data_IF_957043610105
#
_entry.id   IF_957043610105
#
_cell.length_a   1.000
_cell.length_b   1.000
_cell.length_c   1.000
_cell.angle_alpha   90.00
_cell.angle_beta   90.00
_cell.angle_gamma   90.00
#
_symmetry.space_group_name_H-M   'P 1'
#
loop_
_entity.id
_entity.type
_entity.pdbx_description
1 polymer ?
#
# COMPACT_ATOMS: atom_id res chain seq x y z
N UNK A 1 39.03 61.53 11.18
CA UNK A 1 40.31 61.95 10.96
C UNK A 1 40.95 61.86 11.98
N UNK A 2 41.92 60.82 12.49
CA UNK A 2 43.03 60.47 13.16
C UNK A 2 42.39 59.24 14.31
N UNK A 3 42.57 58.34 13.87
CA UNK A 3 43.30 56.74 14.90
C UNK A 3 44.23 56.75 15.66
N UNK A 4 44.30 55.28 16.25
CA UNK A 4 45.53 55.06 17.17
C UNK A 4 45.22 55.25 18.74
N UNK A 5 45.67 54.42 19.89
CA UNK A 5 45.69 52.47 19.84
C UNK A 5 46.30 52.42 20.74
N UNK A 6 46.18 51.22 21.25
CA UNK A 6 46.89 50.52 22.32
C UNK A 6 46.83 50.34 24.09
N UNK A 7 45.91 49.19 24.82
CA UNK A 7 46.52 47.87 25.82
C UNK A 7 47.06 48.35 27.05
N UNK A 8 47.12 47.18 27.70
CA UNK A 8 46.82 47.11 28.77
C UNK A 8 46.00 47.15 29.75
N UNK A 9 45.56 46.35 31.14
CA UNK A 9 45.86 44.91 31.70
C UNK A 9 45.33 44.50 32.63
N UNK A 10 44.65 43.18 33.28
CA UNK A 10 44.24 42.62 34.57
C UNK A 10 43.00 43.02 34.60
N UNK A 11 42.15 41.75 34.38
CA UNK A 11 41.74 41.32 36.29
C UNK A 11 40.84 40.13 36.07
N UNK A 12 42.05 39.13 37.36
CA UNK A 12 41.00 38.02 38.16
C UNK A 12 40.27 36.99 37.34
N UNK A 13 40.76 35.90 37.61
CA UNK A 13 40.23 34.49 37.79
C UNK A 13 39.50 34.33 38.84
N UNK A 14 38.34 33.73 38.31
CA UNK A 14 37.34 32.88 39.30
C UNK A 14 36.83 31.33 38.46
N UNK A 15 37.67 30.32 38.32
CA UNK A 15 36.93 28.90 38.14
C UNK A 15 35.56 28.87 39.16
N UNK A 16 34.51 28.57 38.78
CA UNK A 16 33.37 27.97 39.84
C UNK A 16 33.81 26.90 39.49
N UNK A 17 34.16 25.63 40.30
CA UNK A 17 33.47 24.32 40.53
C UNK A 17 32.16 24.34 40.48
N UNK A 18 31.37 23.32 40.02
CA UNK A 18 29.91 22.95 40.55
C UNK A 18 30.35 21.09 40.36
N UNK A 19 30.64 20.69 41.06
CA UNK A 19 30.78 19.27 41.20
C UNK A 19 28.87 18.75 41.36
N UNK A 20 29.02 18.90 39.81
CA UNK A 20 27.09 18.12 39.89
C UNK A 20 27.77 16.33 39.91
N UNK A 21 26.88 15.96 41.40
CA UNK A 21 26.66 14.72 41.86
C UNK A 21 26.38 13.05 40.48
N UNK A 22 27.15 12.61 40.32
CA UNK A 22 26.32 11.68 39.03
C UNK A 22 25.73 10.73 40.20
N UNK A 23 24.30 10.63 40.19
CA UNK A 23 23.79 9.63 40.60
C UNK A 23 23.61 8.56 39.03
N UNK A 24 23.58 7.11 39.37
CA UNK A 24 23.91 6.48 38.79
C UNK A 24 22.28 5.65 39.11
N UNK A 25 21.27 6.33 38.01
CA UNK A 25 19.84 5.75 37.64
C UNK A 25 20.20 4.39 36.94
N UNK A 26 20.22 3.55 38.16
CA UNK A 26 20.09 1.92 37.57
C UNK A 26 18.39 2.00 36.90
N UNK A 27 18.36 2.42 35.83
CA UNK A 27 17.07 2.22 35.17
C UNK A 27 16.71 0.58 35.22
N UNK A 28 15.77 -0.68 35.81
CA UNK A 28 16.09 -1.86 35.41
C UNK A 28 15.22 -1.57 34.10
N UNK A 29 15.83 -1.62 32.77
CA UNK A 29 15.15 -2.08 31.70
C UNK A 29 13.98 -3.41 31.96
N UNK A 30 12.92 -3.12 31.73
CA UNK A 30 12.12 -4.34 31.26
C UNK A 30 12.27 -4.85 30.20
N UNK A 31 12.20 -6.12 30.11
CA UNK A 31 12.71 -6.86 29.04
C UNK A 31 11.06 -6.85 28.11
N UNK A 32 10.57 -6.10 27.92
CA UNK A 32 9.59 -6.13 27.02
C UNK A 32 9.30 -5.04 25.97
N UNK A 33 10.18 -4.39 25.81
CA UNK A 33 9.78 -3.23 24.78
C UNK A 33 11.18 -3.41 23.12
N UNK A 34 11.30 -5.06 22.97
CA UNK A 34 11.57 -5.15 21.64
C UNK A 34 10.79 -6.25 20.96
N UNK A 35 9.40 -6.11 20.62
CA UNK A 35 8.17 -6.48 19.25
C UNK A 35 8.91 -5.92 18.50
N UNK A 36 10.13 -6.27 17.28
CA UNK A 36 10.59 -5.41 16.94
C UNK A 36 9.47 -4.86 15.66
N UNK A 37 9.82 -3.31 15.40
CA UNK A 37 8.92 -2.94 14.18
C UNK A 37 8.71 -3.29 12.97
N UNK A 38 7.60 -4.06 12.47
CA UNK A 38 7.71 -4.84 11.52
C UNK A 38 7.61 -3.45 9.92
N UNK A 39 8.94 -3.41 9.23
CA UNK A 39 8.92 -2.30 8.38
C UNK A 39 7.38 -2.88 7.13
N UNK A 40 7.14 -2.03 6.99
CA UNK A 40 5.83 -2.24 6.23
C UNK A 40 6.77 -1.86 4.76
N UNK A 41 6.24 -2.73 3.67
CA UNK A 41 7.24 -2.47 2.17
C UNK A 41 6.22 -1.10 1.53
N UNK A 42 7.09 -0.56 0.71
CA UNK A 42 6.76 0.61 0.57
C UNK A 42 6.00 -0.13 -1.00
N UNK A 43 4.84 0.67 -1.36
CA UNK A 43 4.26 0.61 -2.86
C UNK A 43 5.11 1.34 -3.62
N UNK A 44 5.35 1.13 -4.88
CA UNK A 44 5.96 1.74 -6.61
C UNK A 44 5.16 2.88 -6.60
N UNK A 45 5.77 3.79 -6.32
CA UNK A 45 5.44 5.63 -6.29
C UNK A 45 6.44 6.34 -7.22
N UNK A 46 5.67 7.22 -8.27
CA UNK A 46 4.64 7.39 -8.52
C UNK A 46 3.55 5.62 -8.52
N UNK A 47 2.33 5.75 -8.84
CA UNK A 47 1.68 3.98 -8.62
C UNK A 47 1.88 3.88 -9.99
N UNK A 48 1.87 2.38 -10.67
CA UNK A 48 1.79 2.29 -12.24
C UNK A 48 0.66 2.79 -12.85
N UNK A 49 0.44 2.66 -14.10
CA UNK A 49 -0.43 3.30 -15.04
C UNK A 49 -1.36 2.00 -14.70
N UNK A 50 -2.54 2.36 -14.22
CA UNK A 50 -3.28 1.43 -14.14
C UNK A 50 -4.41 1.49 -15.53
N UNK A 51 -5.38 0.43 -15.99
CA UNK A 51 -5.99 0.62 -16.84
C UNK A 51 -7.56 1.38 -16.37
N UNK A 52 -8.07 1.49 -15.28
CA UNK A 52 -8.82 2.30 -15.10
C UNK A 52 -8.90 2.87 -13.69
N UNK A 53 -9.07 4.18 -13.12
CA UNK A 53 -9.21 4.36 -11.85
C UNK A 53 -10.80 5.04 -11.34
N UNK A 54 -11.00 5.09 -9.78
CA UNK A 54 -11.86 5.69 -9.40
C UNK A 54 -11.95 6.12 -8.10
N UNK A 55 -12.11 7.43 -7.87
CA UNK A 55 -12.17 8.24 -6.04
C UNK A 55 -13.23 7.83 -5.74
N UNK A 56 -13.40 6.63 -4.61
CA UNK A 56 -14.50 6.26 -3.54
C UNK A 56 -15.07 7.64 -2.72
N UNK A 57 -16.40 7.88 -3.25
CA UNK A 57 -16.79 8.81 -2.09
C UNK A 57 -16.15 9.05 -0.66
N UNK A 58 -16.26 10.22 0.24
CA UNK A 58 -15.62 10.77 1.01
C UNK A 58 -16.78 10.31 2.16
N UNK A 59 -17.96 10.52 1.68
CA UNK A 59 -19.02 10.36 2.35
C UNK A 59 -19.41 8.72 3.21
N UNK A 60 -18.47 7.56 2.48
CA UNK A 60 -18.23 6.25 2.69
C UNK A 60 -17.76 6.05 4.34
N UNK A 61 -16.72 7.67 4.37
CA UNK A 61 -15.67 6.93 5.45
C UNK A 61 -15.68 8.56 6.08
N UNK A 62 -16.78 8.78 6.59
CA UNK A 62 -16.89 10.07 7.27
C UNK A 62 -16.85 10.06 8.63
N UNK A 63 -17.40 8.46 9.35
CA UNK A 63 -17.10 8.15 10.52
C UNK A 63 -15.80 7.73 10.95
N UNK A 64 -14.95 7.05 9.90
CA UNK A 64 -13.52 6.98 10.13
C UNK A 64 -13.09 7.69 10.69
N UNK A 65 -12.26 7.22 11.96
CA UNK A 65 -11.01 8.38 13.22
C UNK A 65 -9.98 7.95 12.37
N UNK A 66 -9.14 6.30 12.49
CA UNK A 66 -7.73 6.32 12.49
C UNK A 66 -8.15 5.41 10.80
N UNK A 67 -6.79 5.13 10.53
CA UNK A 67 -6.78 3.76 9.13
C UNK A 67 -7.11 2.76 9.49
N UNK A 68 -7.13 2.56 10.59
CA UNK A 68 -8.20 0.88 10.72
C UNK A 68 -8.90 1.18 10.79
N UNK A 69 -9.90 2.10 10.80
CA UNK A 69 -11.50 2.05 10.62
C UNK A 69 -11.55 2.39 8.90
N UNK A 70 -10.23 2.51 8.41
CA UNK A 70 -11.05 2.80 6.65
C UNK A 70 -10.74 1.58 6.02
N UNK A 71 -9.60 0.98 6.56
CA UNK A 71 -9.36 -0.64 6.47
C UNK A 71 -10.51 -1.48 6.80
N UNK A 72 -11.22 -1.50 7.94
CA UNK A 72 -12.27 -2.33 8.31
C UNK A 72 -13.56 -2.28 7.35
N UNK A 73 -13.37 -0.81 6.25
CA UNK A 73 -14.43 -0.46 5.77
C UNK A 73 -14.24 -1.55 4.28
N UNK A 74 -13.02 -1.54 3.84
CA UNK A 74 -12.26 -2.01 2.76
C UNK A 74 -12.38 -3.57 2.71
N UNK A 75 -11.65 -3.99 3.67
CA UNK A 75 -11.25 -5.43 4.17
C UNK A 75 -12.54 -6.30 4.38
N UNK A 76 -13.61 -5.76 5.28
CA UNK A 76 -15.23 -6.13 4.98
C UNK A 76 -15.56 -6.52 3.96
N UNK A 77 -15.25 -5.14 2.75
CA UNK A 77 -16.05 -5.53 1.92
C UNK A 77 -15.56 -6.45 1.02
N UNK A 78 -14.52 -6.27 0.91
CA UNK A 78 -13.43 -7.66 0.06
C UNK A 78 -14.00 -8.74 0.51
N UNK A 79 -13.61 -9.33 2.09
CA UNK A 79 -14.25 -10.60 2.62
C UNK A 79 -15.38 -10.83 2.16
N UNK A 80 -16.54 -10.41 2.15
CA UNK A 80 -17.65 -10.05 2.13
C UNK A 80 -18.28 -10.55 0.69
N UNK A 81 -17.18 -10.48 -0.48
CA UNK A 81 -17.18 -10.79 -1.69
C UNK A 81 -15.88 -11.83 -2.25
N UNK A 82 -15.62 -12.48 -1.49
CA UNK A 82 -14.41 -13.96 -1.58
C UNK A 82 -13.30 -12.72 -1.72
N UNK A 83 -13.00 -11.87 -1.33
CA UNK A 83 -11.49 -12.05 -1.37
C UNK A 83 -10.60 -11.71 -0.22
N UNK A 84 -10.74 -12.73 0.41
CA UNK A 84 -9.72 -13.48 1.29
C UNK A 84 -8.10 -13.33 1.71
N UNK A 85 -7.44 -13.10 0.22
CA UNK A 85 -6.37 -12.51 0.19
C UNK A 85 -5.58 -11.21 0.11
N UNK A 86 -5.26 -10.36 0.48
CA UNK A 86 -4.54 -8.88 0.41
C UNK A 86 -3.62 -8.68 0.99
N UNK A 87 -2.99 -7.76 0.55
CA UNK A 87 -1.34 -7.12 1.01
C UNK A 87 -1.36 -5.68 1.19
N UNK A 88 -0.79 -4.91 2.25
CA UNK A 88 -0.42 -4.49 2.57
C UNK A 88 0.95 -3.48 2.35
N UNK A 89 0.78 -2.12 2.32
CA UNK A 89 1.89 -1.13 1.89
C UNK A 89 1.98 0.01 2.53
N UNK A 90 2.73 0.75 2.48
CA UNK A 90 3.15 2.38 2.90
C UNK A 90 3.14 2.78 1.48
N UNK A 91 2.46 4.30 1.54
CA UNK A 91 2.79 5.09 0.45
C UNK A 91 4.11 5.90 0.67
N UNK A 92 4.95 6.14 -0.48
CA UNK A 92 5.99 6.78 -0.10
C UNK A 92 6.12 8.00 0.47
N UNK A 93 6.36 8.30 1.40
CA UNK A 93 6.40 9.73 1.52
C UNK A 93 6.98 10.19 2.95
N UNK A 94 7.77 11.18 2.93
CA UNK A 94 8.27 12.08 4.15
C UNK A 94 8.09 12.60 5.36
N UNK A 95 6.76 13.08 4.66
CA UNK A 95 5.85 13.83 5.70
C UNK A 95 4.79 13.92 5.93
N UNK A 96 3.63 12.94 4.67
CA UNK A 96 2.51 12.83 5.13
C UNK A 96 2.63 10.87 5.01
N UNK A 97 1.97 10.31 6.74
CA UNK A 97 1.57 8.72 5.49
C UNK A 97 0.19 8.34 5.02
N UNK A 98 0.68 7.27 4.22
CA UNK A 98 -0.68 6.75 3.82
C UNK A 98 -0.34 5.51 3.55
N UNK A 99 -1.88 4.33 3.28
CA UNK A 99 -1.65 3.01 3.00
C UNK A 99 -2.06 2.39 1.75
N UNK A 100 -1.64 1.68 1.45
CA UNK A 100 -2.27 0.87 0.04
C UNK A 100 -2.65 -0.63 0.21
N UNK A 101 -4.19 -0.94 -0.29
CA UNK A 101 -4.39 -2.55 -0.18
C UNK A 101 -4.69 -2.78 -1.27
N UNK A 102 -3.21 -3.92 -1.35
CA UNK A 102 -3.69 -4.79 -2.98
C UNK A 102 -4.48 -5.85 -2.29
N UNK A 103 -5.43 -6.43 -3.78
CA UNK A 103 -6.10 -6.97 -3.38
C UNK A 103 -5.41 -8.73 -4.42
N UNK A 104 -6.17 -10.01 -4.38
CA UNK A 104 -5.74 -11.08 -4.80
C UNK A 104 -6.31 -10.98 -6.24
N UNK A 105 -5.50 -11.59 -7.12
CA UNK A 105 -5.79 -11.39 -8.45
C UNK A 105 -6.91 -11.96 -8.97
N UNK A 106 -7.97 -11.46 -9.52
CA UNK A 106 -8.63 -11.89 -10.13
C UNK A 106 -9.16 -12.22 -11.81
N UNK A 107 -9.79 -13.15 -11.86
CA UNK A 107 -11.09 -13.55 -13.52
C UNK A 107 -12.18 -13.01 -13.32
N UNK A 108 -12.13 -12.50 -14.26
CA UNK A 108 -13.36 -11.78 -14.94
C UNK A 108 -13.93 -12.56 -16.18
N UNK A 109 -15.05 -11.92 -16.50
CA UNK A 109 -15.58 -12.02 -18.13
C UNK A 109 -15.25 -10.87 -18.59
N UNK A 110 -15.57 -10.43 -19.82
CA UNK A 110 -15.37 -9.58 -20.89
C UNK A 110 -16.36 -8.16 -20.15
N UNK A 111 -17.36 -8.20 -19.68
CA UNK A 111 -17.93 -7.41 -19.19
C UNK A 111 -17.64 -6.87 -17.39
N UNK A 112 -16.50 -6.74 -17.12
CA UNK A 112 -16.18 -7.03 -15.70
C UNK A 112 -16.58 -8.01 -14.77
N UNK A 113 -17.57 -8.77 -14.84
CA UNK A 113 -18.36 -9.29 -13.68
C UNK A 113 -17.24 -10.57 -13.37
N UNK A 114 -16.83 -10.61 -11.84
CA UNK A 114 -16.22 -12.08 -11.44
C UNK A 114 -16.50 -12.67 -11.75
N UNK A 115 -15.68 -13.92 -12.60
CA UNK A 115 -15.94 -15.84 -12.75
C UNK A 115 -16.65 -16.49 -11.34
N UNK A 116 -17.06 -17.16 -11.74
CA UNK A 116 -17.51 -18.03 -10.19
C UNK A 116 -16.57 -18.76 -9.57
N UNK A 117 -16.69 -19.15 -8.41
CA UNK A 117 -15.43 -19.46 -7.13
C UNK A 117 -14.58 -19.66 -7.62
N UNK A 118 -15.10 -20.92 -8.38
CA UNK A 118 -13.68 -22.00 -8.83
C UNK A 118 -12.68 -21.77 -9.86
N UNK A 119 -12.85 -20.79 -10.36
CA UNK A 119 -11.94 -20.21 -11.46
C UNK A 119 -11.84 -19.09 -11.49
N UNK A 120 -12.24 -18.20 -10.32
CA UNK A 120 -12.45 -16.31 -10.08
C UNK A 120 -10.89 -16.80 -9.70
N UNK A 121 -10.16 -17.53 -8.60
CA UNK A 121 -9.12 -17.56 -8.04
C UNK A 121 -8.02 -18.63 -8.48
N UNK A 122 -8.69 -19.11 -9.62
CA UNK A 122 -7.43 -20.32 -9.53
C UNK A 122 -5.92 -20.06 -10.28
N UNK A 123 -4.78 -19.92 -9.66
CA UNK A 123 -3.97 -19.33 -10.26
C UNK A 123 -2.52 -20.49 -9.86
N UNK A 124 -3.20 -21.59 -9.62
CA UNK A 124 -2.04 -22.81 -9.11
C UNK A 124 -1.60 -23.69 -10.36
N UNK A 125 -0.46 -24.18 -10.12
CA UNK A 125 0.37 -25.61 -10.01
C UNK A 125 1.21 -25.46 -8.50
N UNK A 126 1.66 -26.85 -7.98
CA UNK A 126 2.95 -26.88 -7.27
C UNK A 126 4.06 -26.73 -7.84
N UNK A 127 5.32 -26.25 -7.45
CA UNK A 127 6.62 -26.35 -7.61
C UNK A 127 7.34 -26.50 -7.05
N UNK A 128 8.48 -27.49 -6.25
CA UNK A 128 9.48 -27.11 -5.99
C UNK A 128 10.75 -26.61 -6.24
N UNK A 129 11.50 -25.65 -5.74
CA UNK A 129 12.77 -25.31 -5.77
C UNK A 129 12.69 -24.29 -7.36
N UNK A 130 12.75 -22.91 -7.21
CA UNK A 130 12.38 -22.06 -8.33
C UNK A 130 12.96 -20.36 -7.55
N UNK A 131 13.44 -19.49 -8.35
CA UNK A 131 13.57 -18.30 -7.77
C UNK A 131 11.59 -17.51 -7.53
N UNK A 132 11.99 -16.40 -6.99
CA UNK A 132 10.59 -15.82 -6.92
C UNK A 132 9.99 -15.57 -8.26
N UNK A 133 10.88 -14.91 -9.07
CA UNK A 133 10.22 -15.05 -10.69
C UNK A 133 9.53 -16.18 -11.38
N UNK A 134 10.47 -17.28 -11.34
CA UNK A 134 10.39 -17.99 -11.66
C UNK A 134 9.06 -19.04 -11.13
N UNK A 135 8.58 -18.93 -9.72
CA UNK A 135 7.98 -19.04 -8.86
C UNK A 135 6.64 -18.91 -9.13
N UNK A 136 6.54 -17.32 -9.63
CA UNK A 136 5.57 -16.75 -9.89
C UNK A 136 4.88 -17.54 -11.41
N UNK A 137 5.89 -17.54 -12.22
CA UNK A 137 5.59 -17.97 -13.80
C UNK A 137 4.85 -19.55 -13.10
N UNK A 138 5.62 -20.15 -12.43
CA UNK A 138 5.08 -21.60 -12.55
C UNK A 138 4.01 -21.87 -12.03
N UNK A 139 3.88 -21.21 -10.77
CA UNK A 139 2.19 -21.42 -9.88
C UNK A 139 1.04 -21.11 -11.00
N UNK A 140 1.54 -20.13 -12.34
CA UNK A 140 0.75 -19.68 -12.97
C UNK A 140 0.67 -19.88 -14.49
N UNK A 141 0.14 -21.23 -14.62
CA UNK A 141 -0.43 -21.77 -15.95
C UNK A 141 -2.16 -21.22 -16.10
N UNK A 142 -2.26 -19.31 -16.67
CA UNK A 142 -3.63 -19.10 -16.91
C UNK A 142 -4.29 -19.33 -18.16
N UNK A 143 -5.79 -20.23 -17.55
CA UNK A 143 -6.60 -19.82 -18.64
C UNK A 143 -6.29 -18.58 -19.32
N UNK A 144 -6.85 -18.46 -21.05
CA UNK A 144 -7.09 -17.53 -21.87
C UNK A 144 -8.44 -16.38 -21.22
N UNK A 145 -8.13 -15.41 -21.24
CA UNK A 145 -8.97 -14.49 -20.21
C UNK A 145 -8.75 -13.02 -19.91
N UNK A 146 -9.72 -12.70 -19.07
CA UNK A 146 -9.15 -11.19 -18.45
C UNK A 146 -8.89 -11.42 -17.01
N UNK A 147 -8.18 -10.67 -16.32
CA UNK A 147 -7.60 -10.65 -14.86
C UNK A 147 -7.77 -9.15 -14.46
N UNK A 148 -8.16 -8.81 -13.48
CA UNK A 148 -7.65 -7.63 -12.83
C UNK A 148 -7.35 -7.92 -11.25
N UNK A 149 -6.19 -7.01 -10.99
CA UNK A 149 -5.73 -6.52 -9.94
C UNK A 149 -6.80 -5.30 -9.36
N UNK A 150 -6.87 -5.26 -8.32
CA UNK A 150 -7.92 -4.09 -7.64
C UNK A 150 -6.87 -3.22 -6.10
N UNK A 151 -5.83 -2.31 -6.21
CA UNK A 151 -5.58 -1.17 -5.47
C UNK A 151 -6.02 -0.07 -5.13
N UNK A 152 -5.72 -0.56 -3.57
CA UNK A 152 -7.14 0.71 -2.65
C UNK A 152 -5.32 1.61 -2.33
N UNK A 153 -5.59 2.78 -2.46
CA UNK A 153 -4.66 4.05 -2.17
C UNK A 153 -5.56 4.45 -1.29
N UNK A 154 -4.99 4.83 0.05
CA UNK A 154 -5.48 5.94 1.01
C UNK A 154 -4.23 6.69 1.52
N UNK A 155 -4.51 8.07 0.94
CA UNK A 155 -3.29 9.56 0.78
C UNK A 155 -4.00 10.14 0.90
N UNK A 156 -3.29 11.62 1.20
CA UNK A 156 -3.43 13.51 1.27
C UNK A 156 -2.71 13.62 0.22
N UNK A 157 -1.85 12.82 -0.40
CA UNK A 157 -0.54 12.91 -1.40
C UNK A 157 -1.19 13.15 -2.97
N UNK A 158 -1.73 14.39 -3.41
CA UNK A 158 -1.60 14.21 -4.93
C UNK A 158 -0.79 13.66 -5.36
N UNK A 159 -1.67 12.61 -6.42
CA UNK A 159 -0.02 11.71 -7.42
C UNK A 159 -0.62 11.24 -8.98
N UNK A 160 0.00 11.19 -9.63
CA UNK A 160 0.11 11.00 -11.05
C UNK A 160 0.42 9.80 -11.39
N UNK A 161 0.04 8.99 -12.33
CA UNK A 161 0.56 7.50 -12.64
C UNK A 161 1.61 7.64 -13.42
N UNK A 162 2.73 6.44 -12.66
CA UNK A 162 4.33 7.06 -13.77
C UNK A 162 3.47 6.15 -15.42
N UNK A 163 4.36 6.56 -16.04
CA UNK A 163 3.79 6.27 -17.93
C UNK A 163 3.49 4.82 -17.50
N UNK A 164 5.16 4.05 -16.59
CA UNK A 164 4.99 2.64 -16.60
C UNK A 164 3.87 1.50 -16.83
N UNK A 165 4.20 0.51 -17.93
CA UNK A 165 3.00 -0.49 -18.14
C UNK A 165 3.91 -1.77 -16.26
N UNK A 166 2.98 -1.84 -15.67
CA UNK A 166 3.07 -2.95 -15.08
C UNK A 166 2.82 -4.32 -15.49
N UNK A 167 3.63 -5.52 -15.75
CA UNK A 167 3.43 -6.64 -16.07
C UNK A 167 2.53 -7.28 -14.90
N UNK A 168 2.23 -8.29 -15.57
CA UNK A 168 0.40 -9.12 -14.78
C UNK A 168 1.80 -9.74 -13.39
N UNK A 169 2.97 -10.48 -13.44
CA UNK A 169 3.76 -11.19 -12.78
C UNK A 169 4.25 -10.15 -11.98
N UNK A 170 4.71 -8.73 -11.80
CA UNK A 170 4.73 -8.20 -11.34
C UNK A 170 3.56 -7.41 -9.93
N UNK A 171 2.51 -6.97 -10.79
CA UNK A 171 1.40 -6.85 -10.10
C UNK A 171 0.64 -7.96 -8.97
N UNK A 172 0.96 -9.48 -9.34
CA UNK A 172 0.94 -10.51 -8.62
C UNK A 172 2.05 -10.34 -7.47
N UNK A 173 3.45 -9.95 -7.55
CA UNK A 173 4.29 -10.01 -6.82
C UNK A 173 4.14 -9.21 -5.66
N UNK A 174 3.24 -8.31 -5.61
CA UNK A 174 2.38 -7.31 -4.84
C UNK A 174 1.70 -8.14 -3.43
N UNK A 175 1.21 -9.23 -4.03
CA UNK A 175 0.16 -9.73 -3.22
C UNK A 175 1.13 -10.96 -1.82
N UNK A 176 2.67 -11.10 -2.51
CA UNK A 176 3.52 -12.01 -2.21
C UNK A 176 4.41 -11.25 -0.66
N UNK A 177 4.89 -9.67 -1.68
CA UNK A 177 5.48 -8.83 -0.49
C UNK A 177 5.27 -7.94 0.50
N UNK A 178 3.75 -7.77 0.08
CA UNK A 178 3.25 -6.95 0.86
C UNK A 178 2.99 -7.99 2.36
N UNK A 179 2.67 -6.92 3.82
CA UNK A 179 2.11 -7.60 4.74
C UNK A 179 0.79 -7.99 4.70
N UNK A 180 0.97 -9.08 5.70
CA UNK A 180 -0.73 -9.25 6.29
C UNK A 180 -2.01 -8.88 6.52
N UNK A 181 -1.40 -7.77 6.88
CA UNK A 181 -2.08 -6.53 8.11
C UNK A 181 -1.48 -5.11 8.01
N UNK A 182 -1.90 -4.65 8.25
CA UNK A 182 -1.66 -2.89 8.26
C UNK A 182 -1.08 -2.91 9.85
N UNK A 183 0.01 -2.50 10.23
CA UNK A 183 0.70 -2.74 11.56
C UNK A 183 0.48 -1.37 12.58
N UNK A 184 0.26 -1.63 14.06
CA UNK A 184 -0.36 -0.87 14.69
C UNK A 184 0.37 0.63 14.78
N UNK A 185 1.43 0.62 14.46
CA UNK A 185 2.19 2.28 14.10
C UNK A 185 1.43 2.92 12.68
N UNK A 186 0.26 2.08 12.21
CA UNK A 186 0.13 3.04 10.86
C UNK A 186 -1.47 3.09 11.18
N UNK A 187 -2.04 1.82 11.55
CA UNK A 187 -3.56 1.59 12.28
C UNK A 187 -3.99 3.03 12.98
N UNK A 188 -3.08 3.23 13.62
CA UNK A 188 -3.60 4.74 14.63
C UNK A 188 -3.88 6.29 14.25
N UNK A 189 -3.00 6.07 12.24
CA UNK A 189 -2.61 7.82 12.09
C UNK A 189 -3.83 7.68 11.71
N UNK A 190 -4.85 9.41 12.71
CA UNK A 190 -5.63 10.02 11.99
C UNK A 190 -6.16 10.34 10.76
N UNK A 191 -7.33 9.91 10.25
CA UNK A 191 -7.90 10.35 8.90
C UNK A 191 -9.10 11.23 9.10
N UNK A 192 -8.83 11.80 8.26
CA UNK A 192 -9.83 13.09 7.87
C UNK A 192 -9.84 13.66 6.46
N UNK A 193 -10.73 14.83 5.84
CA UNK A 193 -11.03 14.80 4.78
C UNK A 193 -10.54 15.13 3.70
N UNK A 194 -8.91 15.68 4.21
CA UNK A 194 -7.81 15.91 3.45
C UNK A 194 -7.28 14.12 2.96
N UNK A 195 -7.77 13.50 3.49
CA UNK A 195 -7.72 11.86 2.76
C UNK A 195 -8.34 11.56 1.75
N UNK A 196 -7.97 10.73 0.68
CA UNK A 196 -8.81 10.32 -0.81
C UNK A 196 -8.68 8.46 -0.56
N UNK A 197 -9.58 8.30 -0.94
CA UNK A 197 -9.52 6.83 -1.01
C UNK A 197 -9.61 6.59 -2.55
N UNK A 198 -8.36 5.92 -3.20
CA UNK A 198 -8.26 5.82 -4.67
C UNK A 198 -8.14 4.47 -5.41
N UNK A 199 -8.95 3.46 -5.78
CA UNK A 199 -8.83 2.40 -6.45
C UNK A 199 -8.80 2.75 -7.78
N UNK A 200 -7.74 1.79 -8.03
CA UNK A 200 -6.85 1.65 -9.28
C UNK A 200 -7.00 0.29 -9.46
N UNK A 201 -7.35 0.21 -11.17
CA UNK A 201 -7.70 -1.03 -11.74
C UNK A 201 -6.68 -1.60 -12.34
N UNK A 202 -5.86 -2.54 -12.21
CA UNK A 202 -4.80 -3.48 -13.04
C UNK A 202 -5.63 -4.18 -14.07
N UNK A 203 -6.35 -4.20 -15.13
CA UNK A 203 -6.86 -4.81 -16.00
C UNK A 203 -5.69 -5.80 -16.77
N UNK A 204 -5.83 -7.33 -16.73
CA UNK A 204 -4.88 -7.53 -18.12
C UNK A 204 -5.28 -8.89 -18.88
N UNK A 205 -4.88 -8.74 -20.09
CA UNK A 205 -5.52 -10.00 -21.07
C UNK A 205 -4.71 -10.78 -21.26
N UNK A 206 -5.03 -12.37 -21.35
CA UNK A 206 -4.56 -13.14 -22.31
C UNK A 206 -5.32 -13.78 -23.14
N UNK A 207 -4.57 -13.06 -24.29
CA UNK A 207 -5.21 -14.35 -25.36
C UNK A 207 -4.60 -15.66 -25.55
N UNK A 208 -5.70 -16.19 -26.84
CA UNK A 208 -5.03 -16.95 -27.27
C UNK A 208 -3.67 -17.39 -28.01
N UNK A 209 -2.92 -18.22 -27.78
CA UNK A 209 -1.61 -18.24 -28.37
C UNK A 209 -0.67 -17.01 -27.80
N UNK A 210 -0.72 -16.16 -26.51
CA UNK A 210 -0.08 -15.16 -26.17
C UNK A 210 0.30 -15.93 -25.04
N UNK A 211 1.42 -15.78 -24.34
CA UNK A 211 2.30 -16.92 -23.14
C UNK A 211 2.07 -15.79 -22.11
N UNK A 212 2.05 -14.46 -22.33
CA UNK A 212 1.90 -12.95 -21.26
C UNK A 212 0.57 -12.19 -21.20
N UNK A 213 -0.14 -11.87 -20.11
CA UNK A 213 -0.72 -11.38 -20.51
C UNK A 213 -0.70 -9.73 -20.37
N UNK A 214 -1.67 -9.08 -21.42
CA UNK A 214 -1.07 -7.72 -21.54
C UNK A 214 -2.09 -6.77 -21.06
N UNK A 215 -1.51 -5.68 -20.06
CA UNK A 215 -2.28 -4.97 -19.69
C UNK A 215 -3.04 -3.93 -20.78
N UNK A 216 -4.81 -4.15 -20.08
CA UNK A 216 -5.53 -3.30 -20.91
C UNK A 216 -5.44 -1.82 -20.85
N UNK A 217 -5.14 -1.24 -22.16
CA UNK A 217 -5.28 0.38 -21.46
C UNK A 217 -5.47 1.37 -22.65
N UNK A 218 -6.21 1.82 -22.22
CA UNK A 218 -7.21 2.28 -21.29
C UNK A 218 -8.10 0.86 -21.15
N UNK A 219 -8.81 0.65 -19.87
CA UNK A 219 -9.62 -0.56 -19.93
C UNK A 219 -11.06 0.00 -20.73
N UNK A 220 -11.45 -1.18 -20.96
CA UNK A 220 -13.00 -1.14 -21.79
C UNK A 220 -14.14 -0.87 -20.99
N UNK A 221 -13.80 -0.56 -19.93
CA UNK A 221 -14.57 -0.36 -18.11
C UNK A 221 -14.25 0.49 -17.56
N UNK A 222 -14.99 1.66 -16.95
CA UNK A 222 -14.91 2.60 -16.16
C UNK A 222 -14.08 1.91 -14.71
N UNK A 223 -13.47 2.29 -14.40
CA UNK A 223 -13.18 2.22 -12.79
C UNK A 223 -14.01 1.71 -11.43
N UNK A 224 -15.45 2.64 -11.65
CA UNK A 224 -16.67 2.49 -10.66
C UNK A 224 -17.36 1.05 -11.65
N UNK A 225 -17.56 1.11 -12.86
CA UNK A 225 -17.81 -0.30 -12.98
C UNK A 225 -17.16 -1.91 -13.03
N UNK A 226 -15.63 -2.04 -12.49
CA UNK A 226 -15.05 -2.75 -12.38
C UNK A 226 -15.40 -2.92 -10.76
N UNK A 227 -15.54 -2.04 -9.83
CA UNK A 227 -16.11 -2.08 -8.48
C UNK A 227 -17.80 -2.65 -8.18
N UNK A 228 -18.19 -2.15 -9.04
CA UNK A 228 -19.80 -2.84 -9.21
C UNK A 228 -20.06 -4.04 -9.40
N UNK A 229 -19.63 -4.25 -10.53
CA UNK A 229 -19.16 -5.73 -11.32
C UNK A 229 -17.99 -6.46 -10.18
N UNK A 230 -17.37 -6.54 -9.09
CA UNK A 230 -17.17 -6.88 -7.64
C UNK A 230 -17.95 -6.94 -7.09
N UNK A 231 -18.81 -6.58 -6.75
CA UNK A 231 -19.68 -5.83 -5.64
C UNK A 231 -19.56 -5.32 -4.72
N UNK A 232 -17.62 -4.58 -4.95
CA UNK A 232 -17.21 -4.07 -3.90
C UNK A 232 -17.84 -2.40 -3.75
N UNK A 233 -18.07 -2.08 -5.01
CA UNK A 233 -18.83 -0.86 -4.71
C UNK A 233 -20.53 -1.14 -4.17
N UNK A 234 -21.24 -1.90 -4.01
CA UNK A 234 -22.46 -2.10 -2.98
C UNK A 234 -21.89 -2.34 -1.83
N UNK A 235 -21.09 -2.76 -1.73
CA UNK A 235 -20.52 -3.23 -0.22
C UNK A 235 -19.54 -2.02 0.49
N UNK A 236 -19.20 -1.20 0.24
CA UNK A 236 -18.17 -0.42 0.00
C UNK A 236 -18.93 0.77 0.59
N UNK A 237 -19.90 0.87 -0.31
CA UNK A 237 -20.64 2.69 -0.34
C UNK A 237 -22.07 2.27 0.15
N UNK A 238 -22.13 1.56 0.99
CA UNK A 238 -23.50 1.40 1.70
C UNK A 238 -23.81 2.39 2.60
#
# INVERSE_FOLDING_TARGET
MKTYARFLASIAFICLLITLVSCPSNSLSSPIDDVGSIDVPKFPWPPPNASAKKDLPNEVFSNAIYFKDVDSIISTALENNGYVDRSYFTVPSEENLGFVIVTQMEQINTDATSKPEKSRWNTTLEVEDISLSDYLKAIFFSEKGYYRVIVFVVTDLPFQQTGEIVERETALSWLQIGTNKLPDSVCYTPYNDAYTVTALIYEYELKENEDAAALQKPSKHTGKTHLLKSKLWDEIAK
#
